data_IF_273123972556
#
_entry.id   IF_273123972556
#
_cell.length_a   1.000
_cell.length_b   1.000
_cell.length_c   1.000
_cell.angle_alpha   90.00
_cell.angle_beta   90.00
_cell.angle_gamma   90.00
#
_symmetry.space_group_name_H-M   'P 1'
#
loop_
_entity.id
_entity.type
_entity.pdbx_description
1 polymer ?
#
# COMPACT_ATOMS: atom_id res chain seq x y z
N UNK A 1 -13.39 -12.71 -24.88
CA UNK A 1 -12.10 -12.66 -23.87
C UNK A 1 -10.79 -12.76 -24.60
N UNK A 2 -10.22 -12.20 -24.52
CA UNK A 2 -8.42 -12.46 -25.06
C UNK A 2 -7.77 -13.65 -24.55
N UNK A 3 -7.18 -14.15 -25.27
CA UNK A 3 -6.40 -15.56 -24.65
C UNK A 3 -5.41 -15.07 -23.62
N UNK A 4 -5.60 -15.34 -22.22
CA UNK A 4 -4.45 -15.28 -21.17
C UNK A 4 -3.37 -15.53 -21.28
N UNK A 5 -3.22 -16.17 -22.19
CA UNK A 5 -2.29 -17.61 -22.24
C UNK A 5 -1.04 -17.11 -23.87
N UNK A 6 -1.24 -16.08 -24.53
CA UNK A 6 -0.61 -15.73 -25.90
C UNK A 6 1.03 -15.96 -25.30
N UNK A 7 1.61 -15.91 -24.20
CA UNK A 7 2.95 -15.80 -23.98
C UNK A 7 3.84 -17.02 -23.78
N UNK A 8 2.70 -17.60 -22.64
CA UNK A 8 2.74 -19.44 -22.29
C UNK A 8 2.17 -20.23 -23.16
N UNK A 9 1.46 -20.05 -23.92
CA UNK A 9 -0.03 -21.02 -24.54
C UNK A 9 -0.01 -21.90 -23.75
N UNK A 10 -0.17 -22.35 -22.00
CA UNK A 10 -0.47 -22.66 -21.51
C UNK A 10 -2.37 -23.04 -21.53
N UNK A 11 -2.55 -23.87 -20.59
CA UNK A 11 -4.66 -24.54 -21.08
C UNK A 11 -5.21 -24.08 -19.99
N UNK A 12 -4.32 -24.08 -18.80
CA UNK A 12 -4.85 -23.54 -17.64
C UNK A 12 -3.65 -22.95 -16.62
N UNK A 13 -4.11 -22.54 -15.30
CA UNK A 13 -3.79 -21.50 -14.51
C UNK A 13 -2.43 -22.07 -13.77
N UNK A 14 -2.42 -23.59 -13.33
CA UNK A 14 -1.50 -24.46 -13.13
C UNK A 14 -0.01 -23.97 -14.26
N UNK A 15 -0.10 -24.33 -15.35
CA UNK A 15 0.30 -24.51 -16.46
C UNK A 15 1.34 -23.18 -16.79
N UNK A 16 0.41 -22.32 -16.88
CA UNK A 16 0.68 -20.96 -16.88
C UNK A 16 2.31 -20.82 -15.62
N UNK A 17 1.79 -21.13 -14.43
CA UNK A 17 3.02 -20.89 -13.17
C UNK A 17 4.10 -21.95 -13.68
N UNK A 18 3.68 -22.73 -13.87
CA UNK A 18 5.17 -24.02 -14.42
C UNK A 18 5.84 -23.11 -15.06
N UNK A 19 5.11 -22.74 -16.46
CA UNK A 19 6.36 -21.89 -17.37
C UNK A 19 7.16 -20.51 -16.80
N UNK A 20 6.36 -20.06 -16.15
CA UNK A 20 7.11 -18.90 -15.54
C UNK A 20 8.27 -18.91 -14.31
N UNK A 21 7.73 -20.45 -13.69
CA UNK A 21 8.84 -20.97 -12.74
C UNK A 21 10.49 -21.15 -13.24
N UNK A 22 10.45 -21.41 -14.65
CA UNK A 22 11.45 -21.73 -15.57
C UNK A 22 12.12 -20.64 -16.75
N UNK A 23 11.08 -19.67 -16.91
CA UNK A 23 11.16 -18.70 -17.83
C UNK A 23 10.68 -17.02 -17.13
N UNK A 24 12.11 -16.34 -17.68
CA UNK A 24 11.92 -14.63 -17.23
C UNK A 24 10.94 -13.65 -18.36
N UNK A 25 10.27 -12.89 -17.39
CA UNK A 25 9.83 -11.92 -18.58
C UNK A 25 10.36 -11.47 -18.93
N UNK A 26 11.75 -10.56 -19.17
CA UNK A 26 12.36 -10.27 -19.68
C UNK A 26 12.53 -10.61 -21.22
N UNK A 27 12.91 -12.38 -21.21
CA UNK A 27 12.88 -12.94 -22.27
C UNK A 27 11.94 -12.77 -23.45
N UNK A 28 10.85 -12.31 -22.52
CA UNK A 28 9.29 -11.98 -23.73
C UNK A 28 9.18 -10.71 -23.94
N UNK A 29 8.72 -10.28 -25.22
CA UNK A 29 8.32 -9.23 -25.65
C UNK A 29 9.13 -8.20 -25.33
N UNK A 30 9.23 -6.32 -26.47
CA UNK A 30 9.70 -5.40 -26.54
C UNK A 30 9.54 -4.92 -25.08
N UNK A 31 10.97 -4.55 -24.66
CA UNK A 31 11.28 -3.97 -23.82
C UNK A 31 10.97 -2.30 -24.30
N UNK A 32 10.64 -1.47 -23.35
CA UNK A 32 10.60 -0.39 -23.71
C UNK A 32 11.18 0.56 -22.37
N UNK A 33 12.32 1.65 -22.76
CA UNK A 33 12.38 2.50 -21.63
C UNK A 33 10.82 3.49 -20.96
N UNK A 34 10.86 3.05 -19.36
CA UNK A 34 9.76 3.60 -19.06
C UNK A 34 10.74 4.53 -17.78
N UNK A 35 10.23 6.29 -17.92
CA UNK A 35 10.10 7.08 -16.78
C UNK A 35 9.16 6.61 -15.92
N UNK A 36 9.95 6.37 -14.22
CA UNK A 36 9.49 6.55 -13.13
C UNK A 36 10.18 6.89 -11.86
N UNK A 37 9.66 8.14 -11.42
CA UNK A 37 9.83 8.34 -10.38
C UNK A 37 9.52 8.13 -8.72
N UNK A 38 10.89 7.85 -8.51
CA UNK A 38 10.96 7.16 -6.61
C UNK A 38 11.28 8.36 -5.71
N UNK A 39 10.72 8.51 -4.93
CA UNK A 39 11.24 9.13 -3.70
C UNK A 39 11.56 8.82 -3.19
N UNK A 40 12.85 8.12 -2.78
CA UNK A 40 13.60 7.03 -1.39
C UNK A 40 14.00 8.11 -0.48
N UNK A 41 13.42 9.61 -0.17
CA UNK A 41 13.89 10.09 1.26
C UNK A 41 12.50 9.90 1.91
N UNK A 42 10.83 9.95 1.15
CA UNK A 42 9.41 8.92 1.65
C UNK A 42 10.12 7.98 3.08
N UNK A 43 10.41 8.19 4.51
CA UNK A 43 10.62 6.89 5.13
C UNK A 43 8.86 6.81 5.63
N UNK A 44 7.79 6.14 4.96
CA UNK A 44 7.21 5.74 6.14
C UNK A 44 7.55 5.35 7.44
N UNK A 45 6.80 5.69 8.03
CA UNK A 45 7.16 4.74 9.45
C UNK A 45 5.98 3.90 10.11
N UNK A 46 5.91 2.63 9.95
CA UNK A 46 4.61 1.60 9.92
C UNK A 46 4.38 1.38 11.52
N UNK A 47 3.24 1.24 12.00
CA UNK A 47 2.96 1.46 13.40
C UNK A 47 1.62 -0.03 13.16
N UNK A 48 1.60 -0.70 13.76
CA UNK A 48 0.49 -2.22 14.03
C UNK A 48 -0.70 -1.24 14.88
N UNK A 49 -2.08 -1.52 13.92
CA UNK A 49 -3.36 -0.66 14.67
C UNK A 49 -4.19 -2.04 14.93
N UNK A 50 -4.80 -2.09 15.66
CA UNK A 50 -5.77 -2.78 16.06
C UNK A 50 -6.73 -3.09 14.68
N UNK A 51 -7.61 -4.21 14.74
CA UNK A 51 -8.51 -4.16 13.16
C UNK A 51 -9.75 -3.67 13.85
N UNK A 52 -9.93 -3.54 15.08
CA UNK A 52 -11.55 -3.14 14.48
C UNK A 52 -11.30 -1.19 14.88
N UNK A 53 -10.06 -1.15 15.49
CA UNK A 53 -10.08 0.41 15.37
C UNK A 53 -9.46 0.59 14.35
N UNK A 54 -8.88 0.07 13.11
CA UNK A 54 -8.49 0.76 11.74
C UNK A 54 -9.78 0.39 10.89
N UNK A 55 -10.68 -0.16 11.32
CA UNK A 55 -12.31 -0.09 10.38
C UNK A 55 -12.38 1.36 10.78
N UNK A 56 -12.69 1.89 12.26
CA UNK A 56 -13.34 2.98 12.72
C UNK A 56 -13.06 3.93 12.38
N UNK A 57 -11.44 3.91 12.32
CA UNK A 57 -10.74 5.04 11.85
C UNK A 57 -11.04 5.20 10.20
N UNK A 58 -11.30 4.37 10.01
CA UNK A 58 -11.64 4.66 7.77
C UNK A 58 -12.68 4.93 8.17
N UNK A 59 -13.86 4.47 8.60
CA UNK A 59 -15.11 5.04 8.46
C UNK A 59 -15.39 6.91 8.99
N UNK A 60 -14.43 7.13 9.82
CA UNK A 60 -14.38 8.46 10.01
C UNK A 60 -13.93 9.53 9.21
N UNK A 61 -12.31 8.79 8.42
CA UNK A 61 -11.90 9.37 7.73
C UNK A 61 -13.09 9.90 6.60
N UNK A 62 -13.34 8.72 5.90
CA UNK A 62 -14.10 8.43 5.01
C UNK A 62 -15.92 9.92 4.74
N UNK A 63 -16.24 9.67 5.76
CA UNK A 63 -17.33 10.72 6.33
C UNK A 63 -16.45 11.65 6.64
N UNK A 64 -15.82 12.40 6.62
CA UNK A 64 -14.66 13.81 7.20
C UNK A 64 -14.27 14.07 5.27
N UNK A 65 -14.19 13.41 4.38
CA UNK A 65 -13.35 13.19 2.97
C UNK A 65 -12.12 13.37 3.26
N UNK A 66 -11.05 12.85 4.60
CA UNK A 66 -9.79 13.12 4.34
C UNK A 66 -9.28 11.62 4.37
N UNK A 67 -7.57 11.83 4.01
CA UNK A 67 -7.08 10.36 4.45
C UNK A 67 -7.21 10.08 5.62
N UNK A 68 -7.19 8.65 5.92
CA UNK A 68 -6.69 7.27 7.47
C UNK A 68 -5.46 8.28 7.83
N UNK A 69 -4.22 8.39 6.71
CA UNK A 69 -3.41 9.31 7.72
C UNK A 69 -3.29 10.15 7.88
N UNK A 70 -4.10 11.43 7.34
CA UNK A 70 -4.11 12.98 7.64
C UNK A 70 -4.87 12.72 9.03
N UNK A 71 -5.88 11.27 9.20
CA UNK A 71 -7.37 11.67 10.52
C UNK A 71 -6.34 10.96 11.57
N UNK A 72 -5.35 10.09 11.18
CA UNK A 72 -4.48 9.46 12.42
C UNK A 72 -3.79 10.35 12.86
N UNK A 73 -3.09 11.42 12.21
CA UNK A 73 -2.05 12.46 12.91
C UNK A 73 -2.69 12.99 13.69
N UNK A 74 -4.04 13.62 12.80
CA UNK A 74 -4.80 14.93 13.88
C UNK A 74 -4.79 14.31 15.10
N UNK A 75 -5.55 13.37 15.41
CA UNK A 75 -5.52 12.33 16.74
C UNK A 75 -4.84 12.22 17.33
N UNK A 76 -3.40 11.84 16.88
CA UNK A 76 -2.28 11.83 17.52
C UNK A 76 -1.67 13.44 17.86
N UNK A 77 -1.26 14.06 17.19
CA UNK A 77 -1.30 15.54 17.55
C UNK A 77 -2.10 16.13 18.44
N UNK A 78 -3.09 15.96 18.47
CA UNK A 78 -4.16 16.05 19.33
C UNK A 78 -3.82 15.77 21.56
N UNK A 79 -3.93 14.43 20.98
CA UNK A 79 -3.18 13.61 22.31
C UNK A 79 -1.76 13.70 22.71
N UNK A 80 -0.74 13.95 22.13
CA UNK A 80 0.66 14.39 22.48
C UNK A 80 0.57 15.47 23.18
N UNK A 81 -0.34 17.16 22.29
CA UNK A 81 -0.30 18.03 22.81
C UNK A 81 -0.86 18.16 23.94
N UNK A 82 -1.83 17.59 24.31
CA UNK A 82 -2.54 17.12 25.41
C UNK A 82 -2.19 17.16 26.97
N UNK A 83 -1.26 15.83 26.66
CA UNK A 83 -0.13 15.41 27.34
C UNK A 83 1.14 16.47 27.55
N UNK A 84 1.51 17.16 26.87
CA UNK A 84 2.61 17.64 26.94
C UNK A 84 2.52 19.12 27.50
N UNK A 85 0.71 19.52 27.70
CA UNK A 85 0.38 20.65 28.45
C UNK A 85 -0.30 19.95 30.06
N UNK A 86 -0.06 18.96 30.24
CA UNK A 86 -0.90 18.35 31.76
C UNK A 86 0.62 18.34 32.48
N UNK A 87 2.11 17.66 32.06
CA UNK A 87 3.06 17.60 32.03
C UNK A 87 3.90 18.60 32.87
N UNK A 88 3.50 19.87 31.98
CA UNK A 88 4.22 21.29 32.57
C UNK A 88 3.33 21.83 34.19
N UNK A 89 2.42 21.75 34.45
CA UNK A 89 1.95 21.64 35.79
C UNK A 89 1.89 20.84 36.93
N UNK A 90 2.87 20.09 36.55
CA UNK A 90 3.53 19.37 38.09
C UNK A 90 5.24 19.44 37.92
#
# INVERSE_FOLDING_TARGET
>A
MSDKTLVSNARNYREIGEFWDTHDATEYGSQEPVEFHMDIRLHHRYFAIDDELCLKLRRIAEQRGISEETFLNSIVRERISQIEQGNRIE
#
